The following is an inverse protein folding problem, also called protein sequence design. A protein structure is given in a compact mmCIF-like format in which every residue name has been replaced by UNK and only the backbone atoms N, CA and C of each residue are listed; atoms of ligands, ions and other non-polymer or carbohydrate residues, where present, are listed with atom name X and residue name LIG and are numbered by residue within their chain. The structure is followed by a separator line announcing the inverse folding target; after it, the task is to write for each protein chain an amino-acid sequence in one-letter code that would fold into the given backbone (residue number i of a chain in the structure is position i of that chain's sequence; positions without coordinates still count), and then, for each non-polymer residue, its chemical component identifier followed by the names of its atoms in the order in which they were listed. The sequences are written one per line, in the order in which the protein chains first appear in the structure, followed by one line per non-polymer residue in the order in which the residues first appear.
data_IF_138073100884
#
_entry.id   IF_138073100884
#
_cell.length_a   1.000
_cell.length_b   1.000
_cell.length_c   1.000
_cell.angle_alpha   90.00
_cell.angle_beta   90.00
_cell.angle_gamma   90.00
#
_symmetry.space_group_name_H-M   'P 1'
#
loop_
_entity.id
_entity.type
_entity.pdbx_description
1 polymer ?
#
# COMPACT_ATOMS: atom_id res chain seq x y z
N UNK A 1 -15.27 87.57 16.95
CA UNK A 1 -14.58 86.41 18.40
C UNK A 1 -16.01 86.33 19.04
N UNK A 2 -15.98 84.85 19.68
CA UNK A 2 -14.69 83.63 19.45
C UNK A 2 -15.71 82.38 19.16
N UNK A 3 -14.54 81.76 19.37
CA UNK A 3 -14.36 80.22 19.29
C UNK A 3 -15.70 79.19 19.22
N UNK A 4 -15.69 78.10 18.62
CA UNK A 4 -15.53 76.91 19.52
C UNK A 4 -15.50 75.85 18.09
N UNK A 5 -14.94 75.14 17.98
CA UNK A 5 -13.96 74.08 17.52
C UNK A 5 -14.46 72.81 18.10
N UNK A 6 -14.79 71.40 17.74
CA UNK A 6 -14.77 70.56 17.66
C UNK A 6 -14.91 69.87 19.38
N UNK A 7 -15.54 68.36 19.53
CA UNK A 7 -14.80 67.13 18.93
C UNK A 7 -15.11 66.15 17.85
N UNK A 8 -15.18 65.51 16.98
CA UNK A 8 -15.28 64.00 16.65
C UNK A 8 -15.84 63.06 17.85
N UNK A 9 -17.03 62.65 17.40
CA UNK A 9 -17.84 61.70 18.58
C UNK A 9 -16.49 60.11 18.86
N UNK A 10 -16.03 60.06 19.72
CA UNK A 10 -15.44 58.67 19.94
C UNK A 10 -16.26 57.89 19.92
N UNK A 11 -16.35 57.03 18.54
CA UNK A 11 -16.41 56.36 18.56
C UNK A 11 -16.01 55.17 19.48
N UNK A 12 -16.48 55.26 20.53
CA UNK A 12 -15.72 53.89 21.93
C UNK A 12 -15.55 52.78 21.19
N UNK A 13 -14.45 52.58 20.55
CA UNK A 13 -13.71 51.30 19.55
C UNK A 13 -14.04 50.22 21.26
N UNK A 14 -15.20 49.80 20.93
CA UNK A 14 -15.72 48.66 22.19
C UNK A 14 -14.04 47.49 22.28
N UNK A 15 -13.53 47.97 22.86
CA UNK A 15 -12.62 47.18 23.44
C UNK A 15 -12.75 46.44 24.22
N UNK A 16 -14.01 45.54 24.15
CA UNK A 16 -13.95 44.39 24.30
C UNK A 16 -13.21 43.13 23.94
N UNK A 17 -12.03 42.87 24.69
CA UNK A 17 -10.86 42.18 25.25
C UNK A 17 -11.48 40.83 25.37
N UNK A 18 -10.65 40.04 24.53
CA UNK A 18 -10.89 38.33 25.15
C UNK A 18 -10.87 38.47 26.32
N UNK A 19 -12.04 38.15 26.87
CA UNK A 19 -12.24 37.64 28.15
C UNK A 19 -11.56 36.41 28.38
N UNK A 20 -10.99 36.38 29.95
CA UNK A 20 -10.53 35.15 30.59
C UNK A 20 -11.03 33.92 30.37
N UNK A 21 -12.50 33.99 30.25
CA UNK A 21 -13.87 33.11 30.27
C UNK A 21 -13.33 32.85 28.61
N UNK A 22 -13.71 33.57 27.83
CA UNK A 22 -13.26 32.99 26.42
C UNK A 22 -11.93 32.15 26.24
N UNK A 23 -11.12 32.64 26.31
CA UNK A 23 -9.62 31.72 25.98
C UNK A 23 -9.89 30.11 26.88
N UNK A 24 -10.67 30.00 28.20
CA UNK A 24 -10.80 28.72 28.88
C UNK A 24 -12.08 28.32 27.90
N UNK A 25 -12.97 28.73 27.23
CA UNK A 25 -13.69 28.29 26.21
C UNK A 25 -13.40 27.45 25.33
N UNK A 26 -12.21 28.14 24.54
CA UNK A 26 -11.29 28.49 23.83
C UNK A 26 -10.16 26.49 23.54
N UNK A 27 -9.90 26.83 24.62
CA UNK A 27 -8.87 25.52 25.11
C UNK A 27 -9.72 24.49 25.38
N UNK A 28 -10.56 24.54 26.28
CA UNK A 28 -12.03 23.27 26.31
C UNK A 28 -12.22 22.49 24.77
N UNK A 29 -13.00 23.68 23.85
CA UNK A 29 -13.51 23.25 22.78
C UNK A 29 -12.08 22.76 21.69
N UNK A 30 -10.82 23.50 21.93
CA UNK A 30 -9.82 22.73 21.06
C UNK A 30 -9.48 21.31 21.79
N UNK A 31 -9.56 21.27 23.17
CA UNK A 31 -8.91 19.70 24.10
C UNK A 31 -10.46 19.02 23.10
N UNK A 32 -11.67 19.20 23.55
CA UNK A 32 -12.67 18.01 22.92
C UNK A 32 -12.22 17.80 21.06
N UNK A 33 -12.25 18.86 20.63
CA UNK A 33 -11.90 18.66 19.34
C UNK A 33 -10.51 17.85 18.77
N UNK A 34 -9.74 17.83 19.39
CA UNK A 34 -8.39 17.09 19.69
C UNK A 34 -8.56 15.66 20.34
N UNK A 35 -9.89 15.80 21.11
CA UNK A 35 -9.52 14.29 21.66
C UNK A 35 -11.07 12.98 20.88
N UNK A 36 -11.97 14.13 20.01
CA UNK A 36 -12.40 13.39 18.87
C UNK A 36 -11.87 13.32 17.60
N UNK A 37 -11.00 13.99 17.15
CA UNK A 37 -10.08 13.38 16.26
C UNK A 37 -8.98 11.99 16.52
N UNK A 38 -8.83 11.82 17.91
CA UNK A 38 -8.17 10.61 17.89
C UNK A 38 -8.50 9.22 17.27
N UNK A 39 -9.67 9.13 17.59
CA UNK A 39 -9.85 8.05 16.56
C UNK A 39 -9.77 8.02 15.10
N UNK A 40 -9.80 9.22 14.30
CA UNK A 40 -9.62 9.37 12.84
C UNK A 40 -8.02 9.00 12.85
N UNK A 41 -6.89 9.36 13.55
CA UNK A 41 -5.99 9.64 13.00
C UNK A 41 -5.51 7.93 13.79
N UNK A 42 -5.50 6.83 14.23
CA UNK A 42 -5.70 5.75 14.55
C UNK A 42 -6.04 4.83 13.45
N UNK A 43 -7.11 5.13 12.99
CA UNK A 43 -7.70 4.25 11.52
C UNK A 43 -6.63 4.53 10.61
N UNK A 44 -6.49 5.99 9.99
CA UNK A 44 -5.73 6.61 9.48
C UNK A 44 -4.18 5.69 9.52
N UNK A 45 -2.99 5.68 10.46
CA UNK A 45 -2.67 4.67 10.66
C UNK A 45 -2.54 3.35 10.48
N UNK A 46 -3.67 2.51 11.33
CA UNK A 46 -3.67 1.34 10.49
C UNK A 46 -3.81 1.02 9.72
N UNK A 47 -4.77 1.84 8.70
CA UNK A 47 -4.86 1.80 7.16
C UNK A 47 -3.61 1.93 6.37
N UNK A 48 -2.81 2.80 6.95
CA UNK A 48 -1.38 3.26 6.14
C UNK A 48 -0.47 2.01 6.87
N UNK A 49 -0.24 1.12 7.15
CA UNK A 49 0.22 -0.13 7.61
C UNK A 49 -0.22 -1.47 7.21
N UNK A 50 -1.58 -1.36 6.63
CA UNK A 50 -2.39 -2.60 5.92
C UNK A 50 -1.75 -2.20 4.11
N UNK A 51 -1.73 -0.58 3.82
CA UNK A 51 -1.15 -0.56 2.78
C UNK A 51 -0.18 -0.70 2.32
N UNK A 52 0.96 -0.71 3.36
CA UNK A 52 2.51 -0.30 3.27
C UNK A 52 2.49 -1.99 3.21
N UNK A 53 2.13 -3.15 3.62
CA UNK A 53 2.06 -4.62 3.55
C UNK A 53 1.61 -4.92 2.24
N UNK A 54 0.48 -4.24 1.54
CA UNK A 54 0.37 -4.51 0.34
C UNK A 54 1.53 -4.11 -0.85
N UNK A 55 1.76 -2.87 -0.94
CA UNK A 55 3.02 -3.04 -1.68
C UNK A 55 4.16 -3.58 -1.38
N UNK A 56 4.64 -3.59 -0.37
CA UNK A 56 5.45 -5.17 -0.16
C UNK A 56 5.06 -6.07 -1.11
N UNK A 57 4.16 -6.45 -0.61
CA UNK A 57 3.70 -7.85 -1.16
C UNK A 57 3.51 -7.59 -2.95
N UNK A 58 3.36 -6.62 -3.71
CA UNK A 58 3.05 -6.01 -5.20
C UNK A 58 4.43 -6.33 -5.84
N UNK A 59 5.85 -5.43 -4.66
CA UNK A 59 6.75 -5.44 -4.98
C UNK A 59 7.49 -7.24 -5.20
N UNK A 60 7.22 -7.56 -4.31
CA UNK A 60 7.60 -9.17 -4.27
C UNK A 60 6.85 -9.55 -5.70
N UNK A 61 5.55 -9.50 -6.04
CA UNK A 61 5.06 -10.18 -7.40
C UNK A 61 6.17 -10.16 -8.58
N UNK A 62 6.27 -8.30 -8.67
CA UNK A 62 6.44 -8.08 -9.42
C UNK A 62 7.83 -8.28 -9.78
N UNK A 63 8.99 -8.60 -8.67
CA UNK A 63 9.92 -9.36 -8.86
C UNK A 63 10.19 -10.56 -9.10
N UNK A 64 9.06 -11.71 -8.42
CA UNK A 64 9.16 -12.81 -8.96
C UNK A 64 8.90 -12.93 -10.69
N UNK A 65 7.99 -12.07 -11.04
CA UNK A 65 7.31 -11.86 -12.33
C UNK A 65 8.99 -11.71 -13.38
N UNK A 66 9.70 -10.42 -12.71
CA UNK A 66 10.94 -10.28 -13.63
C UNK A 66 12.01 -11.38 -13.42
N UNK A 67 12.00 -12.05 -12.54
CA UNK A 67 12.94 -13.69 -12.42
C UNK A 67 12.78 -14.46 -13.23
N UNK A 68 11.12 -14.97 -13.21
CA UNK A 68 10.78 -15.51 -14.64
C UNK A 68 11.32 -14.91 -16.03
N UNK A 69 11.00 -14.11 -16.23
CA UNK A 69 11.30 -13.00 -17.50
C UNK A 69 12.76 -13.40 -17.92
N UNK A 70 13.11 -13.10 -16.94
CA UNK A 70 15.19 -13.20 -17.27
C UNK A 70 15.23 -14.41 -17.76
N UNK A 71 14.36 -15.73 -17.32
CA UNK A 71 14.90 -17.10 -17.94
C UNK A 71 14.48 -17.21 -19.83
N UNK A 72 13.26 -16.07 -19.96
CA UNK A 72 13.76 -16.02 -21.48
C UNK A 72 12.33 -17.10 -21.71
N UNK A 73 12.22 -17.24 -23.06
CA UNK A 73 11.00 -19.09 -23.16
C UNK A 73 11.49 -19.86 -23.18
N UNK A 74 12.46 -20.35 -22.84
CA UNK A 74 12.87 -21.96 -22.59
C UNK A 74 11.75 -22.46 -21.36
N UNK A 75 10.99 -23.57 -21.90
CA UNK A 75 10.20 -24.16 -21.39
C UNK A 75 10.56 -24.66 -20.40
N UNK A 76 11.94 -26.02 -20.19
CA UNK A 76 12.72 -26.22 -19.62
C UNK A 76 12.68 -25.58 -18.17
N UNK A 77 13.84 -24.39 -18.25
CA UNK A 77 13.94 -23.64 -17.49
C UNK A 77 12.74 -23.02 -16.26
N UNK A 78 11.90 -22.59 -16.94
CA UNK A 78 10.67 -21.84 -16.57
C UNK A 78 9.57 -22.82 -16.30
N UNK A 79 10.02 -23.82 -16.41
CA UNK A 79 9.34 -25.00 -15.54
C UNK A 79 9.73 -25.98 -14.25
N UNK A 80 11.33 -25.57 -14.10
CA UNK A 80 12.20 -26.08 -13.38
C UNK A 80 12.58 -24.77 -12.01
N UNK A 81 12.35 -23.23 -12.63
CA UNK A 81 11.99 -22.37 -11.32
C UNK A 81 10.80 -22.75 -10.58
N UNK A 82 9.30 -22.84 -11.64
CA UNK A 82 8.48 -22.79 -11.32
C UNK A 82 7.63 -24.22 -10.02
N UNK A 83 8.72 -25.33 -10.42
CA UNK A 83 8.82 -26.22 -9.52
C UNK A 83 9.34 -25.72 -7.76
N UNK A 84 9.98 -24.78 -7.83
CA UNK A 84 11.33 -24.39 -6.97
C UNK A 84 10.10 -23.11 -5.63
N UNK A 85 10.04 -23.72 -4.88
CA UNK A 85 9.03 -23.33 -3.72
C UNK A 85 9.90 -21.52 -3.87
N UNK A 86 9.87 -20.83 -3.54
CA UNK A 86 10.22 -19.20 -3.36
C UNK A 86 10.73 -19.23 -2.06
N UNK A 87 11.40 -19.04 -1.62
CA UNK A 87 12.07 -18.38 -0.08
C UNK A 87 11.63 -17.28 0.32
N UNK A 88 10.93 -17.23 1.69
CA UNK A 88 9.92 -16.68 2.59
C UNK A 88 10.84 -15.00 2.59
N UNK A 89 10.17 -13.83 2.65
CA UNK A 89 10.71 -12.73 2.66
C UNK A 89 10.86 -12.19 4.09
N UNK A 90 10.76 -11.62 4.80
CA UNK A 90 10.56 -11.18 6.48
C UNK A 90 11.25 -9.96 6.37
N UNK A 91 10.44 -9.23 6.64
CA UNK A 91 10.26 -7.22 7.03
C UNK A 91 9.99 -7.02 8.69
N UNK A 92 10.26 -5.93 8.68
CA UNK A 92 10.02 -5.59 10.11
C UNK A 92 8.30 -5.63 10.43
N UNK A 93 7.16 -5.73 9.26
CA UNK A 93 5.70 -6.11 9.35
C UNK A 93 5.37 -7.70 9.50
N UNK A 94 6.48 -8.69 9.08
CA UNK A 94 6.14 -10.08 9.70
C UNK A 94 6.58 -10.97 8.16
N UNK A 95 6.48 -11.49 7.82
CA UNK A 95 6.59 -12.97 6.24
C UNK A 95 6.23 -12.70 5.85
N UNK A 96 6.28 -12.69 4.71
CA UNK A 96 5.63 -12.65 3.49
C UNK A 96 6.32 -13.96 2.38
N UNK A 97 5.48 -14.63 2.14
CA UNK A 97 5.67 -15.86 1.50
C UNK A 97 4.62 -15.96 -0.15
N UNK A 98 5.88 -15.76 -1.43
CA UNK A 98 5.78 -15.95 -2.27
C UNK A 98 5.42 -17.32 -2.89
N UNK A 99 4.07 -17.29 -4.00
CA UNK A 99 3.29 -18.56 -4.82
C UNK A 99 4.02 -18.23 -6.45
N UNK A 100 4.02 -19.35 -7.06
CA UNK A 100 3.70 -18.96 -8.66
C UNK A 100 3.41 -20.30 -9.11
N UNK A 101 2.67 -20.31 -9.53
CA UNK A 101 1.98 -21.64 -10.67
C UNK A 101 2.01 -21.27 -12.21
N UNK A 102 2.68 -22.53 -13.30
CA UNK A 102 2.68 -22.20 -14.52
C UNK A 102 1.64 -23.04 -15.08
N UNK A 103 0.56 -23.00 -15.57
CA UNK A 103 -0.40 -24.02 -15.73
C UNK A 103 -0.14 -24.25 -17.20
N UNK A 104 0.53 -25.30 -17.02
CA UNK A 104 0.88 -26.49 -18.00
C UNK A 104 0.10 -28.06 -17.65
N UNK A 105 0.09 -28.91 -19.11
CA UNK A 105 -0.33 -30.39 -18.97
C UNK A 105 0.50 -30.82 -18.32
N UNK A 106 0.09 -31.84 -17.42
CA UNK A 106 0.41 -32.60 -16.05
C UNK A 106 1.18 -33.79 -17.44
N UNK A 107 2.84 -33.61 -17.27
CA UNK A 107 3.90 -34.47 -18.01
C UNK A 107 4.27 -33.85 -19.65
N UNK A 108 4.06 -32.67 -19.62
CA UNK A 108 4.23 -31.84 -20.99
C UNK A 108 6.22 -31.99 -20.30
N UNK A 109 6.86 -32.37 -21.19
CA UNK A 109 8.01 -32.57 -21.38
C UNK A 109 9.00 -31.83 -22.04
N UNK A 110 8.32 -30.57 -22.54
CA UNK A 110 9.23 -29.70 -23.43
C UNK A 110 10.05 -29.88 -24.58
N UNK A 111 9.57 -31.07 -25.29
CA UNK A 111 10.28 -31.58 -26.13
C UNK A 111 9.75 -31.09 -27.52
N UNK A 112 11.04 -30.84 -28.69
CA UNK A 112 10.53 -30.10 -30.40
C UNK A 112 9.56 -30.80 -30.80
N UNK A 113 8.64 -30.03 -31.75
CA UNK A 113 8.28 -28.74 -31.74
C UNK A 113 7.42 -28.28 -30.80
N UNK A 114 8.12 -27.44 -29.59
CA UNK A 114 7.13 -26.48 -28.79
C UNK A 114 7.54 -25.53 -28.66
N UNK A 115 6.14 -24.69 -29.06
CA UNK A 115 5.98 -23.41 -28.84
C UNK A 115 4.60 -23.39 -28.37
N UNK A 116 4.30 -22.33 -27.48
CA UNK A 116 2.51 -22.46 -26.18
C UNK A 116 2.97 -21.09 -25.78
N UNK A 117 1.92 -20.48 -25.51
CA UNK A 117 1.38 -19.39 -24.56
C UNK A 117 0.64 -19.79 -23.45
N UNK A 118 1.17 -19.84 -22.21
CA UNK A 118 0.92 -20.35 -21.01
C UNK A 118 0.53 -19.69 -20.26
N UNK A 119 -0.70 -19.49 -19.29
CA UNK A 119 -1.25 -18.94 -18.36
C UNK A 119 -0.26 -19.51 -16.64
N UNK A 120 0.75 -17.96 -16.52
CA UNK A 120 1.44 -17.37 -15.31
C UNK A 120 0.81 -17.17 -13.86
N UNK A 121 0.43 -17.34 -12.96
CA UNK A 121 0.23 -16.89 -11.79
C UNK A 121 1.15 -16.69 -10.72
N UNK A 122 1.19 -15.64 -10.77
CA UNK A 122 2.14 -15.29 -9.24
C UNK A 122 1.60 -14.27 -7.78
N UNK A 123 1.94 -14.74 -6.51
CA UNK A 123 1.16 -14.40 -5.60
C UNK A 123 1.44 -14.74 -4.07
N UNK A 124 1.17 -13.43 -2.89
CA UNK A 124 2.13 -13.78 -1.90
C UNK A 124 0.96 -13.51 -0.83
N UNK A 125 1.24 -14.60 0.36
CA UNK A 125 0.63 -14.08 1.50
C UNK A 125 1.13 -13.71 2.16
N UNK A 126 1.02 -14.11 3.62
CA UNK A 126 1.78 -14.34 4.93
C UNK A 126 1.92 -15.40 4.99
N UNK A 127 3.34 -15.85 5.60
CA UNK A 127 3.32 -17.31 6.33
C UNK A 127 2.52 -17.77 7.44
N UNK A 128 1.53 -18.76 6.99
CA UNK A 128 0.40 -19.16 7.77
C UNK A 128 -1.12 -18.88 7.79
N UNK A 129 -0.70 -18.07 6.56
CA UNK A 129 -2.34 -17.44 5.82
C UNK A 129 -2.64 -18.01 4.38
N UNK A 130 -3.51 -17.91 4.14
CA UNK A 130 -4.33 -18.79 2.73
C UNK A 130 -4.64 -17.32 1.70
N UNK A 131 -4.81 -16.10 2.50
CA UNK A 131 -5.10 -14.71 2.36
C UNK A 131 -3.90 -13.96 1.04
N UNK A 132 -4.68 -13.73 0.55
CA UNK A 132 -3.70 -13.29 -1.09
C UNK A 132 -3.69 -11.79 -0.92
N UNK A 133 -2.61 -11.50 -0.38
CA UNK A 133 -1.95 -9.68 -0.24
C UNK A 133 -1.84 -9.23 -1.44
N UNK A 134 -1.34 -9.73 -2.11
CA UNK A 134 -1.21 -9.47 -3.65
C UNK A 134 -1.23 -10.80 -4.95
N UNK A 135 -1.56 -10.33 -6.10
CA UNK A 135 -1.52 -11.39 -7.24
C UNK A 135 -1.58 -10.89 -8.25
N UNK A 136 -0.79 -11.32 -9.38
CA UNK A 136 -0.42 -11.30 -10.74
C UNK A 136 -1.10 -12.41 -12.02
N UNK A 137 -1.80 -12.03 -13.00
CA UNK A 137 -1.63 -13.32 -13.85
C UNK A 137 -0.93 -12.67 -15.11
N UNK A 138 -0.22 -13.39 -15.57
CA UNK A 138 0.17 -12.94 -17.29
C UNK A 138 0.23 -14.50 -18.08
N UNK A 139 0.12 -14.29 -19.38
CA UNK A 139 0.43 -14.86 -20.27
C UNK A 139 2.32 -15.31 -20.55
N UNK A 140 2.94 -16.35 -20.70
CA UNK A 140 4.25 -16.01 -21.02
C UNK A 140 4.22 -17.04 -22.30
N UNK A 141 4.88 -17.02 -23.12
CA UNK A 141 5.65 -17.76 -24.28
C UNK A 141 6.28 -18.55 -23.61
N UNK A 142 6.16 -20.12 -24.28
CA UNK A 142 7.10 -21.10 -23.97
C UNK A 142 7.73 -21.88 -25.30
N UNK A 143 9.09 -22.00 -25.65
CA UNK A 143 9.70 -22.26 -26.91
C UNK A 143 10.41 -23.63 -26.06
N UNK A 144 10.79 -24.06 -26.94
CA UNK A 144 11.78 -25.61 -26.98
C UNK A 144 12.83 -24.91 -25.91
N UNK A 145 13.60 -26.20 -25.13
CA UNK A 145 14.43 -26.00 -24.18
C UNK A 145 15.47 -25.50 -24.26
#
# INVERSE_FOLDING_TARGET
MPHTGRPPHPEAEDESGFGLIEIVISMFLIAVLAIAFLPVLAQAAQIAAVNAVRASATQIVVQQLEQVGALGSSCSAVKAFAATVPVPVADARGTLQPYLALTVPAGDVCVEPYLRVVPLRVWVTRVGSSAELASANTLILLDAP
#
